data_IF_855053050670
#
_entry.id   IF_855053050670
#
_cell.length_a   1.000
_cell.length_b   1.000
_cell.length_c   1.000
_cell.angle_alpha   90.00
_cell.angle_beta   90.00
_cell.angle_gamma   90.00
#
_symmetry.space_group_name_H-M   'P 1'
#
loop_
_entity.id
_entity.type
_entity.pdbx_description
1 polymer ?
#
# COMPACT_ATOMS: atom_id res chain seq x y z
N UNK A 1 -13.45 -24.60 10.73
CA UNK A 1 -13.80 -24.72 12.20
C UNK A 1 -15.08 -24.88 12.38
N UNK A 2 -15.63 -25.44 13.53
CA UNK A 2 -17.15 -25.42 13.88
C UNK A 2 -17.06 -24.28 14.29
N UNK A 3 -18.01 -23.63 13.97
CA UNK A 3 -18.27 -22.05 14.54
C UNK A 3 -18.83 -22.15 16.06
N UNK A 4 -18.97 -22.83 16.99
CA UNK A 4 -19.16 -23.13 18.67
C UNK A 4 -17.69 -23.10 19.16
N UNK A 5 -16.93 -23.81 18.46
CA UNK A 5 -15.22 -23.78 18.66
C UNK A 5 -15.11 -22.46 19.07
N UNK A 6 -14.77 -21.92 17.58
CA UNK A 6 -14.57 -20.39 17.47
C UNK A 6 -14.89 -19.42 18.28
N UNK A 7 -15.90 -19.57 18.54
CA UNK A 7 -16.72 -18.97 19.80
C UNK A 7 -16.18 -19.28 20.99
N UNK A 8 -16.39 -20.17 21.60
CA UNK A 8 -15.82 -20.89 22.98
C UNK A 8 -14.10 -20.18 23.04
N UNK A 9 -13.42 -20.42 22.25
CA UNK A 9 -11.78 -20.06 21.99
C UNK A 9 -11.55 -18.66 22.13
N UNK A 10 -12.77 -17.85 21.28
CA UNK A 10 -12.95 -16.18 21.43
C UNK A 10 -13.47 -15.95 23.27
N UNK A 11 -14.36 -16.16 23.38
CA UNK A 11 -14.42 -15.67 25.09
C UNK A 11 -13.50 -16.09 26.22
N UNK A 12 -12.78 -17.41 26.31
CA UNK A 12 -11.46 -17.72 27.00
C UNK A 12 -10.07 -16.51 26.29
N UNK A 13 -9.71 -16.08 25.26
CA UNK A 13 -9.13 -14.65 24.67
C UNK A 13 -9.63 -13.56 25.20
N UNK A 14 -10.60 -13.46 25.27
CA UNK A 14 -11.50 -11.99 26.00
C UNK A 14 -11.23 -12.11 27.55
N UNK A 15 -11.63 -13.30 28.08
CA UNK A 15 -11.01 -12.61 29.54
C UNK A 15 -10.04 -13.13 29.90
N UNK A 16 -8.76 -13.79 29.14
CA UNK A 16 -7.69 -13.22 29.35
C UNK A 16 -6.59 -11.71 28.73
N UNK A 17 -7.47 -11.18 27.80
CA UNK A 17 -7.12 -9.63 27.57
C UNK A 17 -7.71 -8.97 28.46
N UNK A 18 -9.01 -9.31 29.11
CA UNK A 18 -9.80 -8.01 29.57
C UNK A 18 -8.81 -8.32 31.28
N UNK A 19 -7.76 -9.48 31.61
CA UNK A 19 -7.09 -9.16 32.88
C UNK A 19 -5.66 -8.43 32.49
N UNK A 20 -5.71 -7.91 31.27
CA UNK A 20 -4.40 -7.19 31.05
C UNK A 20 -5.35 -6.21 30.61
N UNK A 21 -6.58 -5.46 30.96
CA UNK A 21 -7.23 -3.94 30.21
C UNK A 21 -7.33 -3.79 29.01
N UNK A 22 -7.00 -4.87 28.31
CA UNK A 22 -7.48 -5.00 26.59
C UNK A 22 -8.87 -5.38 26.32
N UNK A 23 -9.43 -4.53 25.73
CA UNK A 23 -10.67 -4.48 25.22
C UNK A 23 -11.01 -5.57 23.87
N UNK A 24 -11.22 -6.80 23.36
CA UNK A 24 -11.28 -7.45 22.10
C UNK A 24 -12.19 -7.26 21.55
N UNK A 25 -13.14 -6.16 21.85
CA UNK A 25 -14.53 -5.79 20.89
C UNK A 25 -14.08 -4.81 20.15
N UNK A 26 -13.80 -3.52 20.86
CA UNK A 26 -13.36 -2.61 20.77
C UNK A 26 -12.25 -2.77 19.54
N UNK A 27 -11.25 -3.92 19.67
CA UNK A 27 -10.13 -4.04 19.23
C UNK A 27 -10.48 -4.67 17.66
N UNK A 28 -11.51 -5.63 17.37
CA UNK A 28 -12.23 -6.05 16.32
C UNK A 28 -12.77 -4.33 16.16
N UNK A 29 -13.64 -3.99 16.39
CA UNK A 29 -14.57 -2.88 15.20
C UNK A 29 -13.44 -1.86 15.24
N UNK A 30 -12.02 -1.44 15.43
CA UNK A 30 -11.23 -0.53 15.09
C UNK A 30 -10.57 -1.04 14.03
N UNK A 31 -10.33 -2.75 13.77
CA UNK A 31 -9.81 -3.34 13.28
C UNK A 31 -11.02 -3.45 11.95
N UNK A 32 -12.09 -3.40 11.99
CA UNK A 32 -13.24 -3.10 10.49
C UNK A 32 -13.47 -1.98 9.66
N UNK A 33 -13.29 -0.93 10.93
CA UNK A 33 -12.90 0.08 10.33
C UNK A 33 -12.09 0.84 9.91
N UNK A 34 -10.39 0.28 10.01
CA UNK A 34 -9.79 0.69 9.33
C UNK A 34 -9.32 0.11 7.92
N UNK A 35 -9.53 0.99 7.32
CA UNK A 35 -8.57 0.76 5.50
C UNK A 35 -8.16 0.10 5.27
N UNK A 36 -7.76 -0.50 4.31
CA UNK A 36 -6.93 -0.66 3.35
C UNK A 36 -6.79 -1.01 2.28
N UNK A 37 -5.96 -0.32 1.84
CA UNK A 37 -5.90 -0.49 -0.02
C UNK A 37 -4.91 -1.13 -0.71
N UNK A 38 -5.82 -1.76 -1.08
CA UNK A 38 -5.45 -2.83 -2.38
C UNK A 38 -4.89 -2.63 -3.58
N UNK A 39 -3.58 -3.28 -3.71
CA UNK A 39 -2.92 -2.60 -5.05
C UNK A 39 -3.37 -3.49 -6.50
N UNK A 40 -4.05 -3.01 -7.47
CA UNK A 40 -4.55 -3.72 -8.69
C UNK A 40 -3.39 -4.42 -9.05
N UNK A 41 -2.06 -4.29 -9.42
CA UNK A 41 -1.26 -4.08 -9.89
C UNK A 41 -0.89 -5.49 -9.51
N UNK A 42 -1.19 -6.32 -8.32
CA UNK A 42 -0.82 -7.67 -8.03
C UNK A 42 -1.60 -8.71 -9.56
N UNK A 43 -2.41 -8.01 -9.45
CA UNK A 43 -3.01 -9.15 -10.32
C UNK A 43 -2.90 -9.39 -12.17
N UNK A 44 -1.89 -8.46 -12.37
CA UNK A 44 -1.79 -8.44 -13.35
C UNK A 44 -0.13 -7.96 -14.28
N UNK A 45 0.92 -8.44 -12.75
CA UNK A 45 1.92 -8.21 -12.83
C UNK A 45 2.68 -6.47 -13.32
N UNK A 46 1.80 -5.37 -12.77
CA UNK A 46 2.47 -4.18 -13.33
C UNK A 46 2.54 -3.85 -14.47
N UNK A 47 1.65 -4.58 -16.03
CA UNK A 47 1.42 -4.60 -17.34
C UNK A 47 0.71 -3.28 -17.57
N UNK A 48 -0.96 -3.32 -16.85
CA UNK A 48 -1.33 -2.48 -17.28
C UNK A 48 -2.59 -3.08 -18.20
N UNK A 49 -3.37 -1.80 -18.90
CA UNK A 49 -4.01 -2.31 -20.01
C UNK A 49 -3.95 -0.95 -20.93
N UNK A 50 -2.95 0.27 -21.19
CA UNK A 50 -3.01 1.16 -21.72
C UNK A 50 -2.20 0.71 -23.22
N UNK A 51 -1.20 0.12 -23.45
CA UNK A 51 -0.09 -0.19 -24.24
C UNK A 51 0.10 -1.77 -24.60
N UNK A 52 -0.31 -2.61 -23.43
CA UNK A 52 0.47 -4.17 -23.63
C UNK A 52 2.04 -4.36 -23.71
N UNK A 53 2.70 -3.56 -23.26
CA UNK A 53 4.02 -3.21 -22.96
C UNK A 53 4.26 -3.88 -21.92
N UNK A 54 5.71 -5.01 -21.85
CA UNK A 54 6.14 -5.42 -20.86
C UNK A 54 6.82 -4.27 -19.81
N UNK A 55 6.84 -4.21 -18.56
CA UNK A 55 7.62 -3.22 -17.39
C UNK A 55 8.93 -2.83 -18.14
N UNK A 56 9.05 -1.35 -17.31
CA UNK A 56 10.63 -1.03 -17.84
C UNK A 56 10.34 -0.07 -16.71
N UNK A 57 11.45 0.97 -16.97
CA UNK A 57 12.10 1.52 -15.70
C UNK A 57 12.37 1.47 -14.32
N UNK A 58 12.95 -0.02 -14.32
CA UNK A 58 12.83 -1.11 -12.88
C UNK A 58 12.14 -1.01 -12.55
N UNK A 59 10.77 -1.85 -13.06
CA UNK A 59 9.63 -2.05 -12.04
C UNK A 59 9.75 -3.92 -13.25
N UNK A 60 9.70 -4.69 -11.92
CA UNK A 60 9.47 -6.11 -13.06
C UNK A 60 9.27 -7.11 -12.33
N UNK A 61 7.86 -7.34 -12.56
CA UNK A 61 7.23 -8.93 -11.44
C UNK A 61 8.09 -10.26 -12.06
N UNK A 62 8.48 -10.83 -11.02
CA UNK A 62 9.13 -11.98 -11.21
C UNK A 62 8.30 -13.34 -10.76
N UNK A 63 8.93 -14.22 -11.71
CA UNK A 63 7.59 -15.55 -11.85
C UNK A 63 6.72 -15.70 -12.82
N UNK A 64 6.33 -16.47 -13.48
CA UNK A 64 4.96 -16.68 -14.38
C UNK A 64 4.10 -17.82 -14.18
N UNK A 65 3.36 -17.41 -13.17
CA UNK A 65 2.70 -18.30 -12.44
C UNK A 65 1.10 -18.03 -13.29
N UNK A 66 0.26 -19.11 -14.14
CA UNK A 66 -0.59 -18.83 -14.75
C UNK A 66 -2.07 -18.05 -14.55
N UNK A 67 -2.34 -17.56 -14.96
CA UNK A 67 -3.75 -16.83 -15.10
C UNK A 67 -4.16 -15.50 -14.70
N UNK A 68 -3.11 -14.46 -14.61
CA UNK A 68 -3.21 -13.01 -14.69
C UNK A 68 -4.15 -12.82 -15.42
N UNK A 69 -4.45 -11.59 -15.28
CA UNK A 69 -5.90 -10.79 -15.61
C UNK A 69 -4.69 -10.05 -16.91
N UNK A 70 -5.63 -10.45 -17.87
CA UNK A 70 -5.37 -9.75 -19.38
C UNK A 70 -6.11 -8.48 -20.12
N UNK A 71 -7.19 -7.76 -18.89
CA UNK A 71 -8.31 -6.40 -19.32
C UNK A 71 -9.09 -6.23 -17.40
N UNK A 72 -9.32 -5.31 -18.10
CA UNK A 72 -10.08 -4.79 -17.04
C UNK A 72 -10.73 -5.75 -16.45
N UNK A 73 -12.05 -5.74 -16.88
CA UNK A 73 -13.13 -6.86 -16.36
C UNK A 73 -12.59 -8.50 -15.56
N UNK A 74 -11.29 -8.81 -16.38
CA UNK A 74 -10.87 -10.07 -15.13
C UNK A 74 -10.07 -9.31 -14.33
N UNK A 75 -9.15 -8.60 -14.34
CA UNK A 75 -8.92 -7.32 -13.19
C UNK A 75 -9.66 -7.51 -12.14
N UNK A 76 -11.04 -6.94 -12.47
CA UNK A 76 -12.20 -6.39 -11.60
C UNK A 76 -12.78 -8.02 -10.51
N UNK A 77 -13.01 -8.60 -11.85
CA UNK A 77 -13.45 -10.17 -11.53
C UNK A 77 -12.81 -10.69 -10.37
N UNK A 78 -11.25 -10.96 -10.43
CA UNK A 78 -9.89 -10.90 -9.54
C UNK A 78 -10.08 -10.05 -7.90
N UNK A 79 -10.42 -8.93 -7.96
CA UNK A 79 -10.57 -8.28 -7.12
C UNK A 79 -12.01 -8.65 -6.80
N UNK A 80 -12.91 -8.83 -7.17
CA UNK A 80 -14.45 -9.24 -6.58
C UNK A 80 -14.12 -10.49 -5.50
N UNK A 81 -13.20 -11.23 -6.34
CA UNK A 81 -13.06 -13.11 -5.37
C UNK A 81 -11.98 -12.40 -4.15
N UNK A 82 -10.90 -11.67 -4.39
CA UNK A 82 -10.40 -11.53 -2.99
C UNK A 82 -10.93 -10.49 -2.32
N UNK A 83 -11.88 -9.85 -2.30
CA UNK A 83 -12.76 -8.87 -1.59
C UNK A 83 -14.07 -10.02 -0.52
N UNK A 84 -14.28 -10.97 -1.41
CA UNK A 84 -15.71 -11.69 -1.14
C UNK A 84 -14.67 -13.00 0.07
N UNK A 85 -13.20 -13.45 0.09
CA UNK A 85 -12.41 -13.96 1.11
C UNK A 85 -12.14 -12.75 2.38
N UNK A 86 -12.33 -11.83 2.58
CA UNK A 86 -11.50 -10.84 3.10
C UNK A 86 -12.65 -9.68 3.99
N UNK A 87 -12.74 -9.73 5.50
CA UNK A 87 -13.42 -8.99 6.54
C UNK A 87 -12.86 -7.59 6.41
N UNK A 88 -13.83 -6.57 6.38
CA UNK A 88 -12.79 -5.04 7.01
C UNK A 88 -13.54 -4.24 5.68
N UNK A 89 -12.75 -3.28 5.69
CA UNK A 89 -12.91 -2.08 4.90
C UNK A 89 -11.50 -2.06 3.94
N UNK A 90 -12.05 -1.84 2.54
CA UNK A 90 -11.20 -1.43 1.64
C UNK A 90 -11.15 -0.45 0.87
N UNK A 91 -10.30 0.10 0.46
CA UNK A 91 -9.86 0.69 -0.68
C UNK A 91 -9.33 -0.21 -2.15
N UNK A 92 -9.21 0.19 -3.17
CA UNK A 92 -8.65 0.13 -4.49
C UNK A 92 -7.43 1.13 -5.00
N UNK A 93 -6.33 1.16 -4.84
CA UNK A 93 -5.38 1.57 -5.11
C UNK A 93 -4.94 1.82 -7.04
N UNK A 94 -5.42 2.16 -7.83
CA UNK A 94 -4.96 2.23 -9.17
C UNK A 94 -3.62 3.05 -9.59
N UNK A 95 -2.81 2.48 -10.30
CA UNK A 95 -2.09 3.56 -11.39
C UNK A 95 -3.13 4.07 -12.62
N UNK A 96 -2.23 4.82 -13.33
CA UNK A 96 -3.08 5.54 -14.61
C UNK A 96 -3.09 4.47 -15.67
N UNK A 97 -2.24 3.81 -15.86
CA UNK A 97 -2.07 2.30 -17.07
C UNK A 97 -3.31 1.74 -16.77
N UNK A 98 -4.22 1.80 -15.64
CA UNK A 98 -5.33 1.03 -15.74
C UNK A 98 -6.78 1.31 -16.28
N UNK A 99 -6.54 2.79 -16.89
CA UNK A 99 -7.27 3.22 -17.21
C UNK A 99 -8.25 2.48 -18.73
N UNK A 100 -9.94 3.07 -18.93
CA UNK A 100 -10.48 2.17 -19.97
C UNK A 100 -10.66 3.15 -21.41
N UNK A 101 -9.42 2.51 -22.09
CA UNK A 101 -9.15 3.59 -23.15
C UNK A 101 -9.82 2.77 -23.99
N UNK A 102 -10.43 1.97 -23.90
CA UNK A 102 -11.60 1.19 -25.23
C UNK A 102 -10.82 0.90 -26.70
N UNK A 103 -9.50 0.64 -26.74
CA UNK A 103 -8.90 0.54 -27.98
C UNK A 103 -8.25 1.99 -28.52
N UNK A 104 -8.52 3.12 -27.90
CA UNK A 104 -8.15 4.00 -27.77
C UNK A 104 -6.41 5.02 -27.89
N UNK A 105 -5.78 4.95 -28.73
CA UNK A 105 -4.35 5.49 -28.40
C UNK A 105 -4.07 7.14 -27.33
N UNK A 106 -4.59 7.12 -25.94
CA UNK A 106 -4.24 8.38 -25.46
C UNK A 106 -2.76 8.07 -24.81
N UNK A 107 -1.90 9.22 -25.12
CA UNK A 107 -0.80 9.20 -24.33
C UNK A 107 -0.99 10.17 -23.07
N UNK A 108 -0.34 9.54 -22.16
CA UNK A 108 0.03 9.73 -20.58
C UNK A 108 -0.61 11.42 -20.06
N UNK A 109 -0.17 12.15 -20.84
CA UNK A 109 -0.57 13.98 -21.38
C UNK A 109 -1.37 14.14 -21.53
N UNK A 110 -1.96 13.29 -21.88
CA UNK A 110 -3.79 13.40 -22.53
C UNK A 110 -5.07 12.61 -21.76
N UNK A 111 -4.49 11.76 -20.68
CA UNK A 111 -5.23 11.26 -19.74
C UNK A 111 -6.58 11.98 -18.99
N UNK A 112 -7.58 12.13 -18.95
CA UNK A 112 -8.63 12.09 -18.60
C UNK A 112 -9.63 11.83 -17.28
N UNK A 113 -10.48 11.90 -16.78
CA UNK A 113 -11.32 11.72 -15.97
C UNK A 113 -12.18 10.18 -16.54
N UNK A 114 -12.33 10.26 -17.91
CA UNK A 114 -13.43 9.95 -18.81
C UNK A 114 -12.74 8.73 -18.59
N UNK A 115 -11.59 8.32 -19.01
CA UNK A 115 -10.85 6.71 -18.88
C UNK A 115 -11.01 6.08 -17.52
N UNK A 116 -11.67 6.48 -16.41
CA UNK A 116 -11.93 6.16 -15.15
C UNK A 116 -13.21 5.87 -14.63
N UNK A 117 -14.34 6.28 -15.06
CA UNK A 117 -15.65 6.55 -14.95
C UNK A 117 -15.77 5.26 -14.46
N UNK A 118 -15.31 4.00 -15.37
CA UNK A 118 -16.52 2.80 -15.26
C UNK A 118 -15.69 2.17 -13.81
N UNK A 119 -14.64 3.13 -13.59
CA UNK A 119 -13.77 2.08 -12.07
C UNK A 119 -14.44 2.81 -10.63
N UNK A 120 -14.69 4.18 -11.16
CA UNK A 120 -15.93 4.97 -10.10
C UNK A 120 -17.14 3.92 -9.68
N UNK A 121 -17.64 4.00 -10.77
CA UNK A 121 -19.20 3.13 -10.80
C UNK A 121 -18.94 1.96 -10.35
N UNK A 122 -17.99 1.18 -10.45
CA UNK A 122 -17.79 -0.60 -10.19
C UNK A 122 -17.38 -0.67 -8.74
N UNK A 123 -16.48 0.55 -8.43
CA UNK A 123 -15.72 0.45 -6.74
C UNK A 123 -17.15 1.01 -5.88
N UNK A 124 -17.93 1.93 -6.21
CA UNK A 124 -19.39 2.01 -5.52
C UNK A 124 -20.03 0.98 -5.71
N UNK A 125 -20.36 -0.11 -6.49
CA UNK A 125 -21.24 -1.36 -6.29
C UNK A 125 -20.10 -1.93 -5.27
N UNK A 126 -19.16 -2.16 -5.29
CA UNK A 126 -18.15 -3.16 -4.72
C UNK A 126 -18.18 -2.59 -2.86
N UNK A 127 -18.75 -1.07 -2.87
CA UNK A 127 -18.68 -0.77 -1.36
C UNK A 127 -17.19 -0.25 -1.00
N UNK A 128 -16.32 -0.10 -2.09
CA UNK A 128 -14.78 0.14 -2.17
C UNK A 128 -14.54 1.91 -2.41
N UNK A 129 -13.69 1.99 -1.60
CA UNK A 129 -12.94 3.28 -2.42
C UNK A 129 -12.14 3.18 -3.46
N UNK A 130 -11.15 4.60 -3.89
CA UNK A 130 -10.52 4.70 -5.07
C UNK A 130 -9.16 5.50 -4.21
N UNK A 131 -8.02 4.65 -4.16
CA UNK A 131 -6.54 5.79 -4.46
C UNK A 131 -6.07 5.39 -5.98
N UNK A 132 -5.12 6.16 -6.35
CA UNK A 132 -4.07 6.57 -7.30
C UNK A 132 -3.05 6.97 -7.59
N UNK A 133 -2.30 6.52 -8.31
CA UNK A 133 -0.96 6.73 -8.80
C UNK A 133 -0.40 7.29 -10.35
N UNK A 134 0.33 8.37 -10.30
CA UNK A 134 0.95 8.59 -11.69
C UNK A 134 1.85 7.65 -11.68
N UNK A 135 1.74 7.16 -13.21
CA UNK A 135 2.66 6.07 -13.52
C UNK A 135 4.04 6.32 -14.79
N UNK A 136 5.34 6.88 -14.26
CA UNK A 136 6.25 7.54 -14.69
C UNK A 136 7.39 6.12 -15.74
N UNK A 137 7.01 4.63 -15.58
CA UNK A 137 7.84 4.23 -16.18
C UNK A 137 6.96 3.66 -16.93
N UNK A 138 8.01 2.40 -18.23
CA UNK A 138 7.14 2.13 -19.33
C UNK A 138 6.44 2.84 -20.19
N UNK A 139 7.15 4.03 -20.29
CA UNK A 139 6.94 4.47 -21.62
C UNK A 139 8.22 5.25 -22.32
N UNK A 140 7.73 5.41 -23.65
CA UNK A 140 9.37 5.88 -24.56
C UNK A 140 10.08 6.92 -23.96
N UNK A 141 9.25 8.01 -23.37
CA UNK A 141 10.51 9.00 -22.74
C UNK A 141 10.07 8.75 -21.24
N UNK A 142 10.24 7.98 -20.48
CA UNK A 142 10.63 7.00 -19.30
C UNK A 142 12.21 7.75 -19.28
N UNK A 143 12.54 7.08 -20.14
CA UNK A 143 14.65 6.82 -19.77
C UNK A 143 14.50 6.54 -18.37
N UNK A 144 15.88 7.50 -17.81
CA UNK A 144 16.01 7.33 -16.49
C UNK A 144 15.89 8.31 -16.02
N UNK A 145 14.77 9.61 -16.28
CA UNK A 145 15.00 10.78 -15.73
C UNK A 145 13.56 10.93 -16.37
N UNK A 146 12.61 11.46 -15.92
CA UNK A 146 11.39 12.28 -15.74
C UNK A 146 10.74 13.18 -15.60
N UNK A 147 10.75 13.30 -14.43
CA UNK A 147 10.59 14.83 -13.61
C UNK A 147 11.63 15.73 -13.33
N UNK A 148 12.86 15.11 -13.31
CA UNK A 148 14.39 15.60 -12.89
C UNK A 148 15.31 15.54 -14.18
N UNK A 149 14.29 15.51 -15.18
CA UNK A 149 15.07 15.39 -17.36
C UNK A 149 15.61 16.63 -16.97
N UNK A 150 16.78 17.16 -17.58
CA UNK A 150 17.11 18.40 -18.12
C UNK A 150 16.53 18.70 -19.32
N UNK A 151 15.88 18.23 -20.19
CA UNK A 151 15.50 18.66 -21.19
C UNK A 151 14.43 19.02 -21.03
N UNK A 152 13.66 20.29 -21.54
CA UNK A 152 11.98 20.77 -21.18
C UNK A 152 11.08 20.42 -21.66
N UNK A 153 11.46 19.50 -22.78
CA UNK A 153 10.32 18.83 -23.30
C UNK A 153 9.81 17.66 -22.79
N UNK A 154 10.41 16.62 -22.62
CA UNK A 154 10.47 15.46 -21.86
C UNK A 154 9.52 15.88 -20.10
N UNK A 155 10.42 16.93 -19.42
CA UNK A 155 9.94 17.56 -18.49
C UNK A 155 8.36 17.68 -18.18
N UNK A 156 8.18 18.53 -19.16
CA UNK A 156 6.66 19.23 -19.62
C UNK A 156 6.16 18.21 -19.80
N UNK A 157 5.98 17.14 -20.34
CA UNK A 157 5.49 16.26 -20.84
C UNK A 157 5.00 15.11 -19.42
N UNK A 158 6.01 14.90 -18.63
CA UNK A 158 5.79 14.32 -16.72
C UNK A 158 4.87 14.96 -15.74
N UNK A 159 5.50 16.24 -16.46
CA UNK A 159 4.29 17.35 -15.79
C UNK A 159 2.76 17.19 -15.84
N UNK A 160 2.47 17.62 -16.80
CA UNK A 160 1.11 17.60 -17.51
C UNK A 160 0.79 15.82 -17.00
N UNK A 161 1.66 14.92 -17.04
CA UNK A 161 0.73 13.95 -17.04
C UNK A 161 0.34 13.81 -15.24
N UNK A 162 1.26 14.14 -14.33
CA UNK A 162 1.14 14.50 -13.13
C UNK A 162 -0.02 15.07 -12.38
N UNK A 163 0.29 16.12 -13.43
CA UNK A 163 -1.00 17.24 -13.04
C UNK A 163 -2.60 16.54 -13.53
N UNK A 164 -2.93 16.28 -14.67
CA UNK A 164 -3.78 15.22 -15.35
C UNK A 164 -4.09 13.84 -14.17
N UNK A 165 -3.16 13.01 -13.73
CA UNK A 165 -3.29 12.17 -12.28
C UNK A 165 -3.95 12.67 -11.11
N UNK A 166 -3.49 14.20 -10.96
CA UNK A 166 -4.10 14.75 -9.48
C UNK A 166 -5.71 15.04 -9.98
N UNK A 167 -5.55 15.73 -11.05
CA UNK A 167 -7.01 15.97 -11.41
C UNK A 167 -8.32 14.82 -12.02
N UNK A 168 -7.89 13.74 -12.26
CA UNK A 168 -8.22 12.49 -11.84
C UNK A 168 -8.82 11.99 -10.39
N UNK A 169 -7.42 11.98 -9.70
CA UNK A 169 -7.79 11.34 -8.53
C UNK A 169 -8.70 12.91 -7.65
N UNK A 170 -8.55 13.96 -7.31
CA UNK A 170 -9.71 14.69 -7.10
C UNK A 170 -11.15 14.69 -7.53
N UNK A 171 -11.04 14.08 -9.14
CA UNK A 171 -12.76 13.76 -9.60
C UNK A 171 -13.21 11.99 -8.56
N UNK A 172 -12.22 11.60 -8.23
CA UNK A 172 -12.21 10.04 -7.56
C UNK A 172 -13.22 10.49 -6.39
N UNK A 173 -12.04 11.24 -5.65
CA UNK A 173 -12.25 11.50 -4.09
C UNK A 173 -13.53 12.75 -3.80
N UNK A 174 -13.88 13.83 -4.95
CA UNK A 174 -15.35 14.15 -4.98
C UNK A 174 -16.38 12.93 -5.17
N UNK A 175 -16.57 12.20 -6.27
CA UNK A 175 -16.97 11.41 -6.39
C UNK A 175 -17.78 10.29 -5.43
N UNK A 176 -16.76 9.81 -4.92
CA UNK A 176 -16.94 8.96 -3.45
C UNK A 176 -17.05 9.40 -1.84
N UNK A 177 -17.27 10.72 -2.37
CA UNK A 177 -17.17 11.77 -0.86
C UNK A 177 -16.18 11.49 0.43
N UNK A 178 -15.02 11.20 -0.19
CA UNK A 178 -14.07 10.77 0.92
C UNK A 178 -12.40 10.87 -0.03
N UNK A 179 -11.29 11.37 0.79
CA UNK A 179 -10.45 12.27 -0.17
C UNK A 179 -9.40 10.83 -0.82
N UNK A 180 -9.17 11.21 -2.25
CA UNK A 180 -8.65 10.40 -3.27
C UNK A 180 -7.23 10.70 -2.58
N UNK A 181 -6.61 9.18 -2.40
CA UNK A 181 -4.80 9.27 -1.86
C UNK A 181 -4.15 9.07 -2.99
N UNK A 182 -3.27 9.82 -3.68
CA UNK A 182 -2.56 10.10 -4.76
C UNK A 182 -1.14 9.95 -4.72
N UNK A 183 -0.54 8.57 -4.99
CA UNK A 183 0.71 8.83 -4.51
C UNK A 183 1.33 9.47 -6.17
N UNK A 184 2.43 10.32 -5.88
CA UNK A 184 3.43 10.43 -6.68
C UNK A 184 5.19 9.45 -6.27
N UNK A 185 5.18 8.87 -7.18
CA UNK A 185 6.72 8.24 -7.50
C UNK A 185 7.23 7.99 -9.13
N UNK A 186 8.98 8.33 -8.68
CA UNK A 186 9.51 8.31 -9.65
C UNK A 186 10.67 7.42 -10.07
N UNK A 187 10.73 6.78 -10.77
CA UNK A 187 12.22 6.29 -10.88
C UNK A 187 13.54 6.94 -11.43
N UNK A 188 13.43 8.33 -11.25
CA UNK A 188 14.25 8.82 -11.70
C UNK A 188 15.96 8.97 -10.85
N UNK A 189 16.93 8.55 -11.63
CA UNK A 189 18.44 7.99 -11.15
C UNK A 189 19.28 7.93 -11.88
N UNK A 190 20.30 7.35 -11.39
CA UNK A 190 21.70 6.91 -12.42
C UNK A 190 22.36 5.54 -11.80
N UNK A 191 22.30 4.75 -13.06
CA UNK A 191 23.19 3.44 -12.70
C UNK A 191 24.40 3.77 -12.12
N UNK A 192 25.38 4.85 -12.47
CA UNK A 192 26.61 5.41 -12.58
C UNK A 192 26.71 6.44 -11.71
N UNK A 193 27.89 6.90 -11.55
CA UNK A 193 27.97 7.84 -10.51
C UNK A 193 28.00 8.94 -10.79
N UNK A 194 26.64 10.11 -10.55
CA UNK A 194 26.42 11.30 -10.66
C UNK A 194 27.24 12.39 -10.40
N UNK A 195 27.61 13.15 -11.26
CA UNK A 195 28.27 14.44 -10.37
C UNK A 195 27.41 15.73 -10.58
N UNK A 196 26.30 15.66 -10.67
CA UNK A 196 25.44 17.20 -10.95
C UNK A 196 24.57 16.60 -10.00
N UNK A 197 24.64 15.82 -8.54
CA UNK A 197 23.10 15.69 -7.99
C UNK A 197 22.15 16.93 -7.76
N UNK A 198 22.66 18.07 -7.19
CA UNK A 198 22.41 18.90 -6.70
C UNK A 198 21.48 19.61 -7.66
N UNK A 199 21.68 19.42 -8.98
CA UNK A 199 20.83 19.79 -10.06
C UNK A 199 20.12 19.17 -10.49
N UNK A 200 20.29 17.71 -10.49
CA UNK A 200 18.35 16.84 -10.96
C UNK A 200 17.95 16.95 -9.68
N UNK A 201 18.00 17.08 -8.15
CA UNK A 201 17.18 17.79 -7.35
C UNK A 201 16.76 18.36 -7.05
N UNK A 202 16.87 19.79 -7.93
CA UNK A 202 16.87 21.28 -8.01
C UNK A 202 15.62 21.04 -9.15
N UNK A 203 15.93 20.38 -10.52
CA UNK A 203 15.01 20.18 -11.27
C UNK A 203 13.81 19.71 -10.80
N UNK A 204 13.92 18.24 -10.09
CA UNK A 204 12.89 17.96 -9.51
C UNK A 204 11.79 18.20 -8.76
N UNK A 205 12.73 19.49 -7.74
CA UNK A 205 12.02 20.44 -6.83
C UNK A 205 10.98 21.18 -7.65
N UNK A 206 11.36 21.75 -8.87
CA UNK A 206 10.92 22.86 -9.15
C UNK A 206 9.71 22.53 -10.08
N UNK A 207 9.60 20.74 -10.29
CA UNK A 207 8.33 19.98 -10.69
C UNK A 207 7.55 19.72 -10.14
N UNK A 208 7.74 19.61 -8.96
CA UNK A 208 6.99 19.28 -7.68
C UNK A 208 6.39 20.13 -7.59
N UNK A 209 6.84 21.65 -7.55
CA UNK A 209 6.20 22.52 -6.92
C UNK A 209 5.49 23.04 -7.98
N UNK A 210 5.61 23.05 -9.57
CA UNK A 210 4.41 23.41 -10.53
C UNK A 210 3.81 21.96 -10.25
N UNK A 211 4.04 21.24 -10.28
CA UNK A 211 2.70 20.02 -10.14
C UNK A 211 1.23 20.31 -8.91
N UNK A 212 2.08 20.41 -7.85
CA UNK A 212 1.43 20.32 -6.39
C UNK A 212 0.53 22.41 -6.54
N UNK A 213 1.17 23.50 -7.26
CA UNK A 213 0.39 24.47 -7.43
C UNK A 213 -0.49 24.56 -7.37
N UNK A 214 -1.66 23.96 -7.98
CA UNK A 214 -3.23 23.74 -8.51
C UNK A 214 -3.48 23.29 -7.22
N UNK A 215 -4.61 23.84 -5.64
CA UNK A 215 -5.49 23.14 -5.15
C UNK A 215 -6.37 22.31 -5.39
N UNK A 216 -6.76 21.04 -5.44
CA UNK A 216 -7.43 20.04 -5.32
C UNK A 216 -7.96 19.70 -4.05
N UNK A 217 -9.51 19.80 -3.95
CA UNK A 217 -9.69 19.79 -2.49
C UNK A 217 -10.19 18.16 -1.82
N UNK A 218 -10.32 17.20 -3.19
CA UNK A 218 -11.19 15.85 -3.35
C UNK A 218 -9.96 14.61 -3.11
N UNK A 219 -8.30 15.72 -3.23
CA UNK A 219 -7.39 14.21 -3.02
C UNK A 219 -6.34 14.84 -2.21
N UNK A 220 -5.52 14.00 -2.04
CA UNK A 220 -4.27 14.41 -1.20
C UNK A 220 -2.92 13.90 -1.91
N UNK A 221 -2.08 14.81 -2.33
CA UNK A 221 -0.81 14.04 -3.21
C UNK A 221 0.08 13.40 -1.63
N UNK A 222 0.73 12.47 -2.40
CA UNK A 222 1.65 11.72 -1.16
C UNK A 222 3.05 11.62 -2.30
N UNK A 223 4.66 11.87 -1.55
CA UNK A 223 5.32 11.69 -2.70
C UNK A 223 6.60 10.24 -1.61
N UNK A 224 6.71 9.46 -2.78
CA UNK A 224 7.49 8.44 -2.63
C UNK A 224 9.16 8.77 -2.20
N UNK A 225 9.74 8.53 -1.29
CA UNK A 225 11.28 8.30 -1.76
C UNK A 225 11.35 6.62 -2.10
N UNK A 226 12.71 6.61 -3.13
CA UNK A 226 13.30 5.44 -3.23
C UNK A 226 14.71 5.26 -3.11
N UNK A 227 14.90 4.09 -2.38
CA UNK A 227 16.45 3.99 -2.26
C UNK A 227 17.44 3.65 -3.19
N UNK A 228 17.43 2.76 -3.71
CA UNK A 228 18.00 1.84 -5.45
C UNK A 228 16.93 1.38 -5.86
N UNK A 229 16.93 1.02 -7.15
CA UNK A 229 16.75 0.51 -7.79
C UNK A 229 17.37 -0.08 -9.54
N UNK A 230 16.75 -1.03 -10.15
CA UNK A 230 17.65 -1.48 -11.33
C UNK A 230 18.08 -0.29 -12.10
N UNK A 231 19.34 -0.09 -12.89
CA UNK A 231 19.29 1.14 -13.43
C UNK A 231 19.63 2.45 -12.43
N UNK A 232 19.27 2.40 -11.23
CA UNK A 232 19.01 3.08 -10.37
C UNK A 232 20.41 2.88 -8.74
N UNK A 233 21.33 2.27 -9.12
CA UNK A 233 21.94 1.61 -8.14
C UNK A 233 23.16 2.86 -7.83
N UNK A 234 23.40 3.78 -8.42
CA UNK A 234 24.61 4.76 -7.76
C UNK A 234 23.98 5.68 -7.11
N UNK A 235 22.69 6.72 -7.92
CA UNK A 235 21.96 7.25 -7.53
C UNK A 235 20.71 7.42 -7.76
N UNK A 236 19.86 7.70 -6.72
CA UNK A 236 18.19 7.89 -6.55
C UNK A 236 18.25 10.03 -6.52
N UNK A 237 17.14 10.61 -7.36
CA UNK A 237 17.06 12.08 -7.15
C UNK A 237 16.19 11.99 -6.23
N UNK A 238 14.90 11.60 -6.08
CA UNK A 238 14.13 11.65 -5.31
C UNK A 238 14.11 10.86 -3.73
N UNK A 239 15.56 10.67 -3.28
CA UNK A 239 15.76 10.18 -2.06
C UNK A 239 15.02 10.37 -0.65
N UNK A 240 15.13 9.48 0.58
CA UNK A 240 14.62 9.69 1.65
C UNK A 240 14.72 11.32 2.36
N UNK A 241 16.20 11.81 2.27
CA UNK A 241 16.57 13.13 2.31
C UNK A 241 15.97 14.29 1.73
N UNK A 242 15.66 14.02 0.26
CA UNK A 242 15.28 15.20 -0.44
C UNK A 242 13.43 15.13 -0.19
N UNK A 243 12.66 13.82 -0.37
CA UNK A 243 11.07 13.79 -0.19
C UNK A 243 11.44 14.42 1.76
N UNK A 244 11.79 13.62 2.58
CA UNK A 244 11.10 14.07 3.90
C UNK A 244 11.68 15.31 4.33
N UNK A 245 12.57 16.41 3.33
CA UNK A 245 12.82 17.84 3.67
C UNK A 245 11.33 18.06 2.87
N UNK A 246 11.10 18.16 1.92
CA UNK A 246 10.03 18.69 1.14
C UNK A 246 8.67 18.41 1.36
N UNK A 247 8.23 17.39 2.03
CA UNK A 247 6.93 17.23 2.04
C UNK A 247 6.94 18.38 3.67
N UNK A 248 7.82 18.12 4.45
CA UNK A 248 7.91 18.67 5.62
C UNK A 248 7.58 20.54 5.45
N UNK A 249 8.56 20.68 4.59
CA UNK A 249 8.67 22.38 4.28
C UNK A 249 7.19 22.64 3.51
N UNK A 250 6.57 21.49 2.67
CA UNK A 250 5.57 21.95 1.99
C UNK A 250 4.17 21.70 2.25
N UNK A 251 4.00 20.99 3.81
CA UNK A 251 2.78 20.45 4.28
C UNK A 251 2.04 19.42 3.40
N UNK A 252 3.07 18.56 2.76
CA UNK A 252 2.99 17.26 1.47
C UNK A 252 3.02 15.90 2.37
N UNK A 253 1.89 14.57 2.22
CA UNK A 253 2.44 13.47 2.81
C UNK A 253 3.33 12.79 2.09
N UNK A 254 3.78 12.52 2.80
CA UNK A 254 5.06 11.27 2.56
C UNK A 254 4.51 9.58 2.27
N UNK A 255 5.16 9.63 1.39
CA UNK A 255 5.56 7.81 1.28
C UNK A 255 5.95 7.20 1.93
N UNK A 256 5.73 6.18 3.33
CA UNK A 256 6.58 5.16 3.26
C UNK A 256 6.35 4.03 2.58
N UNK A 257 7.50 3.23 2.11
CA UNK A 257 7.13 1.97 1.07
C UNK A 257 8.46 1.43 2.04
N UNK A 258 7.77 0.21 2.34
CA UNK A 258 8.75 -0.58 3.70
C UNK A 258 9.55 -1.64 2.91
N UNK A 259 9.43 -1.75 1.46
CA UNK A 259 10.55 -1.71 0.44
C UNK A 259 11.91 -0.72 -0.25
N UNK A 260 11.69 0.73 0.41
CA UNK A 260 12.58 1.44 -0.12
C UNK A 260 13.37 1.62 0.85
N UNK A 261 13.63 0.69 1.89
CA UNK A 261 15.07 0.94 3.02
C UNK A 261 15.87 0.30 3.21
N UNK A 262 17.15 0.52 3.52
CA UNK A 262 18.34 -0.34 3.96
C UNK A 262 17.80 -1.55 4.68
N UNK A 263 18.29 -3.08 4.39
CA UNK A 263 17.28 -4.16 5.20
C UNK A 263 17.88 -4.59 6.19
N UNK A 264 18.59 -3.30 7.03
CA UNK A 264 19.46 -3.61 8.55
C UNK A 264 18.52 -2.56 9.10
N UNK A 265 17.71 -1.66 8.07
CA UNK A 265 16.94 -0.15 9.10
C UNK A 265 15.86 -0.84 9.39
N UNK A 266 15.12 -0.26 10.77
CA UNK A 266 13.57 -0.61 11.25
C UNK A 266 12.68 0.28 10.65
N UNK A 267 11.89 0.29 9.70
CA UNK A 267 11.33 0.96 9.17
C UNK A 267 9.93 1.64 10.22
N UNK A 268 9.92 1.09 11.01
CA UNK A 268 8.72 1.29 12.06
C UNK A 268 9.22 2.37 12.72
N UNK A 269 10.51 3.13 13.00
CA UNK A 269 11.26 4.24 13.44
C UNK A 269 10.91 5.24 12.81
N UNK A 270 10.73 5.10 11.52
CA UNK A 270 10.33 6.89 10.76
C UNK A 270 9.04 6.77 10.81
N UNK A 271 7.93 6.20 11.42
CA UNK A 271 6.83 6.48 11.66
C UNK A 271 6.45 7.83 12.52
N UNK A 272 6.64 7.84 13.55
CA UNK A 272 6.46 8.86 14.60
C UNK A 272 7.39 9.84 14.43
N UNK A 273 8.73 9.60 13.85
CA UNK A 273 9.89 10.58 13.38
C UNK A 273 9.00 11.67 12.51
N UNK A 274 8.68 10.93 11.37
CA UNK A 274 8.42 11.96 10.23
C UNK A 274 7.06 12.34 10.43
N UNK A 275 5.87 12.01 11.44
CA UNK A 275 4.85 12.78 11.66
C UNK A 275 4.62 13.91 12.66
N UNK A 276 6.31 13.96 13.04
CA UNK A 276 6.32 15.44 14.02
C UNK A 276 6.12 16.27 12.83
N UNK A 277 6.73 16.23 11.39
CA UNK A 277 7.11 17.32 10.72
C UNK A 277 6.42 17.35 9.25
N UNK A 278 5.57 16.45 9.02
CA UNK A 278 4.53 15.96 8.00
C UNK A 278 3.17 15.69 8.36
N UNK A 279 1.91 16.63 7.40
CA UNK A 279 0.64 16.37 7.90
C UNK A 279 0.02 14.55 8.23
N UNK A 280 0.41 13.77 7.53
CA UNK A 280 -0.03 12.69 7.16
C UNK A 280 1.28 11.54 6.52
N UNK A 281 1.06 10.09 6.73
CA UNK A 281 1.64 9.58 5.92
C UNK A 281 0.85 8.03 4.80
N UNK A 282 1.17 8.09 3.84
CA UNK A 282 0.59 6.54 3.01
C UNK A 282 1.77 6.07 3.06
N UNK A 283 1.51 5.02 3.83
CA UNK A 283 2.19 3.48 3.48
C UNK A 283 1.91 2.15 2.48
N UNK A 284 2.75 2.39 1.60
CA UNK A 284 3.54 1.00 1.26
C UNK A 284 4.17 0.03 1.77
N UNK A 285 3.04 -1.29 2.08
CA UNK A 285 3.50 -2.05 2.67
C UNK A 285 3.93 -3.40 2.17
N UNK A 286 5.18 -3.56 1.59
CA UNK A 286 6.23 -4.41 1.16
C UNK A 286 6.50 -5.41 1.98
N UNK A 287 7.31 -6.57 1.58
CA UNK A 287 8.69 -7.43 1.93
C UNK A 287 9.47 -7.56 1.19
N UNK A 288 10.59 -6.48 1.45
CA UNK A 288 11.82 -6.69 0.93
C UNK A 288 12.55 -8.14 1.69
N UNK A 289 13.68 -8.35 0.72
CA UNK A 289 14.12 -9.43 1.16
C UNK A 289 15.61 -8.86 1.25
N UNK A 290 16.18 -8.68 0.33
CA UNK A 290 17.56 -8.21 0.72
C UNK A 290 18.07 -7.20 -0.02
N UNK A 291 16.57 -6.64 -1.02
CA UNK A 291 16.53 -5.57 -1.58
C UNK A 291 14.88 -5.33 -1.86
N UNK A 292 14.68 -4.16 -2.71
CA UNK A 292 13.27 -3.67 -2.49
C UNK A 292 12.69 -4.75 -3.97
N UNK A 293 12.33 -6.09 -3.48
CA UNK A 293 12.45 -6.97 -4.09
C UNK A 293 10.33 -7.34 -4.16
N UNK A 294 9.63 -6.86 -4.11
CA UNK A 294 8.20 -6.40 -3.90
C UNK A 294 7.54 -7.81 -3.43
N UNK A 295 7.96 -8.86 -2.66
CA UNK A 295 7.22 -9.96 -2.33
C UNK A 295 5.95 -9.86 -1.24
N UNK A 296 5.28 -10.55 -1.39
CA UNK A 296 3.76 -10.36 -0.62
C UNK A 296 4.07 -10.05 0.89
N UNK A 297 3.28 -8.97 1.77
CA UNK A 297 4.04 -9.07 3.17
C UNK A 297 3.45 -10.28 3.82
N UNK A 298 4.45 -10.43 5.24
CA UNK A 298 4.07 -11.63 5.73
C UNK A 298 4.03 -11.17 7.22
N UNK A 299 2.96 -11.98 8.20
CA UNK A 299 3.35 -11.88 9.71
C UNK A 299 4.81 -11.64 10.73
N UNK A 300 5.45 -11.14 9.94
CA UNK A 300 6.96 -11.04 10.67
C UNK A 300 6.78 -9.39 11.37
N UNK A 301 8.36 -9.55 12.16
CA UNK A 301 8.72 -8.71 12.96
C UNK A 301 8.76 -7.56 12.38
N UNK A 302 9.13 -7.42 10.89
CA UNK A 302 8.74 -6.06 10.55
C UNK A 302 7.44 -5.57 10.11
N UNK A 303 6.34 -6.05 10.02
CA UNK A 303 5.33 -5.96 9.82
C UNK A 303 4.26 -5.26 10.74
N UNK A 304 4.70 -5.90 11.48
CA UNK A 304 4.64 -6.41 13.21
C UNK A 304 4.37 -4.75 13.78
N UNK A 305 6.05 -4.47 13.75
CA UNK A 305 6.66 -3.41 14.44
C UNK A 305 6.01 -2.11 14.04
N UNK A 306 5.86 -2.10 12.27
CA UNK A 306 4.89 -1.21 11.52
C UNK A 306 3.83 -0.91 12.54
N UNK A 307 2.98 -1.68 12.17
CA UNK A 307 1.30 -1.32 12.59
C UNK A 307 1.41 -1.29 14.51
N UNK A 308 2.33 -1.56 15.25
CA UNK A 308 2.44 -1.65 16.33
C UNK A 308 3.11 -0.31 16.87
N UNK A 309 4.19 0.57 15.91
CA UNK A 309 4.01 1.84 15.96
C UNK A 309 3.26 3.00 15.59
N UNK A 310 2.04 2.73 14.64
CA UNK A 310 1.33 3.10 13.97
C UNK A 310 0.41 3.51 15.42
N UNK A 311 -0.27 2.94 15.85
CA UNK A 311 -1.01 2.57 16.89
C UNK A 311 -0.37 3.19 18.38
N UNK A 312 0.57 2.82 18.64
CA UNK A 312 1.29 3.58 20.05
C UNK A 312 1.54 4.95 19.97
N UNK A 313 1.92 5.45 18.53
CA UNK A 313 2.48 6.89 17.94
C UNK A 313 0.57 7.11 18.08
N UNK A 314 -0.41 6.54 18.53
CA UNK A 314 -1.74 7.23 18.29
C UNK A 314 -2.00 7.95 16.45
N UNK A 315 -1.26 7.63 15.94
CA UNK A 315 -1.13 7.88 14.25
C UNK A 315 -2.07 7.39 13.00
N UNK A 316 -3.31 6.97 13.53
CA UNK A 316 -4.07 5.94 12.59
C UNK A 316 -4.76 7.18 11.64
N UNK A 317 -5.46 8.17 12.23
CA UNK A 317 -6.10 9.34 11.97
C UNK A 317 -4.87 9.98 11.18
N UNK A 318 -4.36 9.05 10.62
CA UNK A 318 -2.89 10.49 9.93
C UNK A 318 -2.21 9.38 9.12
N UNK A 319 -2.32 7.81 9.14
CA UNK A 319 -2.05 7.07 8.30
C UNK A 319 -3.10 6.10 7.19
N UNK A 320 -2.40 6.35 5.94
CA UNK A 320 -3.39 5.61 5.02
C UNK A 320 -2.82 4.04 4.67
N UNK A 321 -2.89 3.14 5.37
CA UNK A 321 -2.42 1.68 4.44
C UNK A 321 -2.61 1.14 3.32
N UNK A 322 -1.48 1.07 2.62
CA UNK A 322 -0.98 0.68 1.18
C UNK A 322 -0.69 -0.62 1.38
N UNK A 323 -0.83 -1.35 0.39
CA UNK A 323 0.40 -2.87 0.15
C UNK A 323 0.49 -2.59 -1.25
N UNK A 324 1.94 -2.87 -1.20
CA UNK A 324 2.54 -2.39 -2.53
C UNK A 324 3.54 -3.59 -2.86
N UNK A 325 3.23 -5.07 -3.00
CA UNK A 325 4.10 -6.22 -3.79
C UNK A 325 3.12 -6.38 -4.95
N UNK A 326 3.88 -7.19 -5.44
CA UNK A 326 3.65 -8.13 -7.09
C UNK A 326 4.28 -8.92 -7.31
N UNK A 327 3.82 -10.45 -6.66
CA UNK A 327 4.34 -11.22 -6.77
C UNK A 327 4.05 -12.29 -7.90
N UNK A 328 4.64 -12.43 -9.67
CA UNK A 328 4.27 -13.42 -10.35
C UNK A 328 4.43 -15.06 -10.38
N UNK A 329 4.98 -15.13 -8.89
CA UNK A 329 5.63 -16.51 -8.57
C UNK A 329 4.52 -17.81 -8.29
N UNK A 330 3.54 -16.93 -7.68
CA UNK A 330 2.34 -17.92 -6.53
C UNK A 330 1.28 -17.31 -7.61
N UNK A 331 0.18 -18.33 -7.37
CA UNK A 331 -1.67 -17.72 -7.31
C UNK A 331 -1.64 -16.58 -6.47
N UNK A 332 -1.90 -15.41 -7.66
CA UNK A 332 -2.33 -13.84 -7.99
C UNK A 332 -3.29 -13.69 -6.24
N UNK A 333 -4.31 -14.26 -6.53
CA UNK A 333 -5.36 -14.39 -5.72
C UNK A 333 -4.68 -14.75 -4.05
N UNK A 334 -4.33 -15.69 -4.10
CA UNK A 334 -3.50 -16.03 -2.83
C UNK A 334 -2.68 -15.22 -2.17
N UNK A 335 -1.29 -14.39 -3.25
CA UNK A 335 -0.99 -13.63 -2.80
C UNK A 335 -1.56 -12.34 -2.05
N UNK A 336 -3.13 -12.13 -2.18
CA UNK A 336 -3.69 -10.75 -1.95
C UNK A 336 -4.02 -11.13 -0.80
N UNK A 337 -4.36 -12.49 -0.63
CA UNK A 337 -5.27 -12.87 0.92
C UNK A 337 -4.15 -12.83 2.00
N UNK A 338 -2.51 -13.75 1.35
CA UNK A 338 -2.00 -14.04 2.71
C UNK A 338 -1.67 -12.38 3.34
N UNK A 339 -1.03 -11.66 1.96
CA UNK A 339 -0.57 -10.19 2.14
C UNK A 339 -1.62 -8.97 3.44
N UNK A 340 -3.01 -8.91 2.82
CA UNK A 340 -4.20 -8.70 3.57
C UNK A 340 -4.41 -9.26 5.20
N UNK A 341 -4.47 -10.14 4.89
CA UNK A 341 -4.24 -10.64 6.37
C UNK A 341 -3.14 -10.84 7.11
N UNK A 342 -2.11 -10.85 6.54
CA UNK A 342 -1.03 -10.22 7.55
C UNK A 342 -1.17 -9.00 7.97
N UNK A 343 -1.24 -8.18 7.12
CA UNK A 343 -1.30 -6.50 7.20
C UNK A 343 -2.88 -6.61 8.63
N UNK A 344 -3.82 -7.16 8.62
CA UNK A 344 -4.78 -6.95 9.71
C UNK A 344 -4.76 -8.10 10.63
N UNK A 345 -3.58 -9.12 10.79
CA UNK A 345 -2.78 -9.90 11.80
C UNK A 345 -2.56 -8.55 13.12
N UNK A 346 -1.33 -8.36 11.96
CA UNK A 346 -0.37 -7.03 12.66
C UNK A 346 -1.01 -6.04 12.92
N UNK A 347 -1.93 -5.50 12.55
CA UNK A 347 -2.75 -4.62 12.95
C UNK A 347 -4.15 -4.64 14.42
N UNK A 348 -4.38 -6.39 14.22
CA UNK A 348 -5.34 -6.55 15.07
C UNK A 348 -3.96 -7.06 16.53
N UNK A 349 -2.62 -7.54 16.50
CA UNK A 349 -1.95 -7.70 17.31
C UNK A 349 -2.11 -6.02 18.24
N UNK A 350 -1.30 -4.86 17.10
CA UNK A 350 -1.21 -3.71 17.74
C UNK A 350 -2.76 -3.24 18.50
N UNK A 351 -3.80 -3.41 18.51
CA UNK A 351 -4.85 -2.49 18.76
C UNK A 351 -5.07 -3.95 20.34
N UNK A 352 -4.29 -4.88 20.01
CA UNK A 352 -4.66 -5.73 21.45
C UNK A 352 -3.29 -5.37 22.50
N UNK A 353 -2.24 -5.03 22.14
CA UNK A 353 -1.53 -4.54 23.33
C UNK A 353 -1.63 -3.75 24.63
N UNK A 354 -1.80 -4.25 25.62
CA UNK A 354 -2.04 -3.60 26.76
C UNK A 354 -1.21 -2.02 26.93
N UNK A 355 -1.81 -0.54 26.50
CA UNK A 355 -0.51 0.12 25.61
C UNK A 355 -0.48 0.79 27.52
N UNK A 356 -1.88 0.94 27.88
CA UNK A 356 -1.81 1.96 29.15
C UNK A 356 -0.73 1.04 30.00
N UNK A 357 -0.36 -0.15 30.46
CA UNK A 357 0.52 -0.87 31.15
C UNK A 357 1.93 -0.76 31.01
N UNK A 358 2.05 -0.61 29.38
CA UNK A 358 3.42 -0.47 29.21
C UNK A 358 3.84 0.66 29.33
N UNK A 359 3.11 1.88 29.02
CA UNK A 359 3.27 3.06 28.97
C UNK A 359 4.05 3.48 30.48
N UNK A 360 2.93 2.86 31.19
CA UNK A 360 3.02 3.20 32.97
C UNK A 360 4.53 2.86 33.60
N UNK A 361 4.55 1.73 32.86
CA UNK A 361 6.42 0.36 32.96
C UNK A 361 7.22 1.66 32.67
N UNK A 362 6.99 2.21 31.37
CA UNK A 362 8.13 3.17 31.01
C UNK A 362 8.26 4.15 31.33
N UNK A 363 7.23 5.02 32.05
CA UNK A 363 7.39 5.98 32.99
C UNK A 363 8.05 6.10 34.48
N UNK A 364 7.72 5.17 34.92
CA UNK A 364 7.93 4.30 35.91
C UNK A 364 9.82 4.15 36.01
N UNK A 365 10.12 4.07 34.89
CA UNK A 365 11.75 3.10 34.61
C UNK A 365 11.77 1.97 34.93
N UNK A 366 10.59 1.08 34.85
CA UNK A 366 10.45 -0.30 35.14
C UNK A 366 10.79 -0.63 33.67
N UNK A 367 11.92 -1.08 33.58
CA UNK A 367 12.16 -1.36 32.16
C UNK A 367 11.90 -3.19 31.96
N UNK A 368 12.46 -4.17 32.77
CA UNK A 368 12.15 -5.20 32.97
C UNK A 368 10.81 -5.71 32.81
N UNK A 369 9.98 -5.05 33.57
CA UNK A 369 8.32 -5.51 33.45
C UNK A 369 7.68 -4.87 31.98
N UNK A 370 8.10 -3.98 31.61
CA UNK A 370 7.85 -3.66 30.19
C UNK A 370 8.33 -4.84 29.25
N UNK A 371 9.68 -5.16 29.31
CA UNK A 371 10.35 -6.03 27.99
C UNK A 371 9.43 -7.16 28.47
N UNK A 372 9.33 -7.56 29.90
CA UNK A 372 8.59 -9.06 29.93
C UNK A 372 7.22 -9.04 29.68
N UNK A 373 6.37 -7.95 29.49
CA UNK A 373 5.15 -7.89 29.08
C UNK A 373 5.18 -7.76 28.04
N UNK A 374 5.74 -7.27 27.27
CA UNK A 374 6.04 -7.61 25.56
C UNK A 374 6.22 -8.71 25.10
N UNK A 375 6.83 -9.37 25.63
CA UNK A 375 7.35 -10.66 25.41
C UNK A 375 6.08 -11.72 25.55
N UNK A 376 5.70 -11.69 26.90
CA UNK A 376 4.55 -12.77 27.21
C UNK A 376 3.57 -12.43 26.17
N UNK A 377 2.85 -11.12 25.78
CA UNK A 377 2.18 -10.59 25.26
C UNK A 377 2.02 -11.44 23.80
N UNK A 378 2.93 -11.78 22.94
CA UNK A 378 3.40 -12.52 22.05
C UNK A 378 2.37 -13.93 21.97
N UNK A 379 2.44 -14.64 23.07
CA UNK A 379 1.66 -15.92 23.39
C UNK A 379 0.14 -16.01 23.81
N UNK A 380 -0.17 -14.51 23.55
CA UNK A 380 -1.88 -14.78 23.81
C UNK A 380 -2.29 -14.95 23.20
N UNK A 381 -3.93 -15.31 22.76
CA UNK A 381 -4.38 -16.13 21.70
C UNK A 381 -5.28 -15.04 21.16
N UNK A 382 -4.43 -14.34 20.40
CA UNK A 382 -4.65 -13.36 19.66
C UNK A 382 -5.41 -13.98 18.01
N UNK A 383 -4.84 -15.45 17.75
CA UNK A 383 -5.73 -16.10 16.79
C UNK A 383 -7.12 -16.27 16.96
N UNK A 384 -7.57 -16.43 18.23
CA UNK A 384 -8.64 -16.86 18.25
C UNK A 384 -9.76 -15.59 18.26
N UNK A 385 -9.06 -14.41 18.76
CA UNK A 385 -10.00 -12.75 18.21
C UNK A 385 -9.97 -12.98 16.63
N UNK A 386 -8.84 -13.39 15.66
CA UNK A 386 -8.73 -13.12 14.75
C UNK A 386 -9.65 -13.92 13.72
N UNK A 387 -10.23 -15.14 14.40
CA UNK A 387 -10.85 -16.30 13.88
C UNK A 387 -12.26 -15.87 14.09
N UNK A 388 -12.61 -15.18 15.48
CA UNK A 388 -14.02 -14.62 15.53
C UNK A 388 -14.24 -13.66 14.42
N UNK A 389 -12.76 -12.45 14.22
CA UNK A 389 -13.27 -11.06 13.32
C UNK A 389 -14.06 -11.92 12.15
N UNK A 390 -13.15 -12.98 11.53
CA UNK A 390 -13.75 -13.57 10.47
C UNK A 390 -15.05 -14.51 9.93
N UNK A 391 -15.16 -15.41 11.52
CA UNK A 391 -16.76 -15.65 11.59
C UNK A 391 -17.64 -14.94 11.88
N UNK A 392 -17.64 -13.78 12.42
CA UNK A 392 -18.56 -12.92 12.84
C UNK A 392 -18.83 -11.51 11.49
N UNK A 393 -18.18 -12.19 10.46
CA UNK A 393 -18.02 -11.21 8.86
C UNK A 393 -18.49 -12.29 7.94
N UNK A 394 -18.80 -13.90 7.99
CA UNK A 394 -19.19 -14.58 7.63
C UNK A 394 -17.81 -15.01 6.06
N UNK A 395 -16.78 -14.60 6.80
CA UNK A 395 -15.48 -15.63 6.12
C UNK A 395 -14.86 -16.33 6.48
N UNK A 396 -14.45 -17.18 5.22
CA UNK A 396 -13.15 -18.25 5.56
C UNK A 396 -12.27 -18.27 6.68
N UNK A 397 -12.20 -19.18 7.75
CA UNK A 397 -11.43 -18.95 9.23
C UNK A 397 -10.52 -19.99 9.07
N UNK A 398 -9.40 -19.22 9.29
CA UNK A 398 -8.06 -19.69 9.67
C UNK A 398 -7.87 -20.38 7.66
N UNK A 399 -7.17 -21.65 7.24
CA UNK A 399 -7.45 -22.14 6.12
C UNK A 399 -8.06 -22.17 4.84
N UNK A 400 -9.40 -22.05 5.60
CA UNK A 400 -10.76 -22.81 5.08
C UNK A 400 -10.44 -21.87 3.24
N UNK A 401 -10.18 -20.20 3.19
CA UNK A 401 -10.18 -19.92 2.07
C UNK A 401 -9.49 -20.41 1.10
N UNK A 402 -7.73 -21.44 1.28
CA UNK A 402 -7.12 -22.25 0.22
C UNK A 402 -8.26 -23.04 -0.76
N UNK A 403 -9.34 -23.39 -0.38
CA UNK A 403 -9.92 -24.38 -1.14
C UNK A 403 -10.75 -23.78 -2.07
N UNK A 404 -10.99 -22.52 -1.45
CA UNK A 404 -11.82 -21.35 -2.73
C UNK A 404 -11.15 -20.64 -3.55
N UNK A 405 -9.94 -20.70 -3.00
CA UNK A 405 -9.18 -20.18 -4.41
C UNK A 405 -8.73 -21.29 -5.41
N UNK A 406 -8.05 -22.23 -4.93
CA UNK A 406 -8.23 -23.58 -5.77
C UNK A 406 -9.35 -23.75 -6.67
N UNK A 407 -10.20 -23.75 -6.41
CA UNK A 407 -11.60 -23.70 -6.93
C UNK A 407 -11.72 -22.81 -8.13
N UNK A 408 -11.40 -20.86 -7.35
CA UNK A 408 -11.48 -19.92 -8.50
C UNK A 408 -10.65 -20.28 -9.40
N UNK A 409 -9.13 -20.66 -9.08
CA UNK A 409 -8.44 -21.16 -10.32
C UNK A 409 -8.41 -22.21 -11.20
N UNK A 410 -9.06 -23.34 -10.62
CA UNK A 410 -9.46 -23.81 -11.95
C UNK A 410 -10.67 -23.68 -12.66
N UNK A 411 -11.49 -23.05 -12.16
CA UNK A 411 -12.84 -22.88 -12.98
C UNK A 411 -12.63 -21.21 -13.69
N UNK A 412 -11.76 -20.50 -13.29
CA UNK A 412 -11.49 -18.78 -14.14
C UNK A 412 -9.82 -18.95 -14.02
N UNK A 413 -9.78 -18.79 -13.40
CA UNK A 413 -7.83 -18.54 -13.94
C UNK A 413 -7.27 -19.55 -14.88
N UNK A 414 -7.52 -20.70 -14.87
CA UNK A 414 -6.84 -21.65 -15.45
C UNK A 414 -7.43 -21.52 -17.25
N UNK A 415 -8.62 -20.67 -17.45
CA UNK A 415 -9.00 -20.13 -18.61
C UNK A 415 -8.25 -19.14 -19.48
N UNK A 416 -7.71 -18.43 -18.72
CA UNK A 416 -6.70 -17.39 -19.43
C UNK A 416 -5.62 -17.39 -20.00
N UNK A 417 -5.43 -19.01 -20.11
CA UNK A 417 -3.82 -19.52 -20.28
C UNK A 417 -4.06 -19.54 -21.92
#
# INVERSE_FOLDING_TARGET
MKADLILKNYEIAKERYAALGVDTDKAIETLEKTPISLHCWQADDVVGFERGEAASGGIQSTGNYPGKARNIDELRQDIEKVNSLLAGTFRLNLHEIYGEFGGKQIDRNEVTVDQFTGWMQWAKEQNMKLDFNSTSFSHPLSGNLTLSNPDPAIREFWIEHTKRCRRIADAMGKFQNDPCIMNIWVHDGSKDITVEKGRYREILKNSLDEILAEELPDMKSCLEAKLFGIGLEAYTVGSHDFYAGYCAKNNVMYTLDTGHYEPTENVSDAVSALLLFVPELMLHVSRPMHWDSDHVTLFDDNTRNLFSELVRANALDRAHIGLDYFDGSINRIGAYIIGVRAAQKSLLQAFLEPLDTLRKYEDEGKLFQRLALLEEEKTLPFGAVYDYFNLKNNIPVGEEYIADIEKYEAEVLAKRN
#
